data_IF_732347909708
#
_entry.id   IF_732347909708
#
_cell.length_a   1.000
_cell.length_b   1.000
_cell.length_c   1.000
_cell.angle_alpha   90.00
_cell.angle_beta   90.00
_cell.angle_gamma   90.00
#
_symmetry.space_group_name_H-M   'P 1'
#
loop_
_entity.id
_entity.type
_entity.pdbx_description
1 polymer ?
#
# COMPACT_ATOMS: atom_id res chain seq x y z
N UNK A 1 -11.03 -1.43 20.42
CA UNK A 1 -10.93 -2.53 19.54
C UNK A 1 -10.26 -1.83 18.12
N UNK A 2 -10.66 -0.75 17.80
CA UNK A 2 -10.13 0.20 16.50
C UNK A 2 -9.19 0.26 16.50
N UNK A 3 -8.28 0.78 17.40
CA UNK A 3 -6.83 1.45 17.57
C UNK A 3 -6.08 0.34 17.02
N UNK A 4 -6.17 -1.01 17.53
CA UNK A 4 -5.67 -2.28 17.02
C UNK A 4 -5.72 -2.52 15.53
N UNK A 5 -7.05 -2.02 14.93
CA UNK A 5 -7.01 -2.49 13.73
C UNK A 5 -6.33 -1.62 12.41
N UNK A 6 -6.33 -0.02 13.33
CA UNK A 6 -5.29 0.80 12.06
C UNK A 6 -4.25 0.64 12.12
N UNK A 7 -3.54 0.23 13.45
CA UNK A 7 -1.99 -0.43 13.63
C UNK A 7 -1.75 -1.68 12.96
N UNK A 8 -2.80 -2.88 12.42
CA UNK A 8 -2.65 -3.48 11.21
C UNK A 8 -2.39 -3.38 10.14
N UNK A 9 -3.63 -2.74 9.52
CA UNK A 9 -3.78 -2.38 8.21
C UNK A 9 -2.54 -1.28 8.09
N UNK A 10 -1.55 -0.53 9.23
CA UNK A 10 -0.52 0.17 8.58
C UNK A 10 0.45 -0.30 8.51
N UNK A 11 0.90 -1.45 9.33
CA UNK A 11 2.13 -2.54 9.41
C UNK A 11 1.78 -3.67 7.64
N UNK A 12 0.10 -3.68 7.39
CA UNK A 12 0.20 -4.45 5.88
C UNK A 12 0.51 -3.50 5.14
N UNK A 13 0.40 -2.46 4.92
CA UNK A 13 0.88 -1.39 4.41
C UNK A 13 2.13 -1.51 3.81
N UNK A 14 3.25 -0.98 4.92
CA UNK A 14 4.59 -0.91 4.85
C UNK A 14 5.30 -2.02 4.85
N UNK A 15 4.99 -3.72 4.86
CA UNK A 15 5.02 -4.73 4.22
C UNK A 15 4.77 -5.03 2.75
N UNK A 16 3.90 -4.12 1.92
CA UNK A 16 3.48 -4.64 1.20
C UNK A 16 4.60 -3.26 0.20
N UNK A 17 4.63 -2.45 0.89
CA UNK A 17 5.23 -1.61 -0.04
C UNK A 17 6.90 -1.81 -0.10
N UNK A 18 7.23 -2.61 1.45
CA UNK A 18 8.94 -3.26 1.25
C UNK A 18 8.46 -3.99 -0.05
N UNK A 19 7.95 -5.06 -0.32
CA UNK A 19 7.59 -6.25 -1.29
C UNK A 19 7.67 -5.91 -2.73
N UNK A 20 6.78 -4.54 -2.73
CA UNK A 20 7.54 -3.76 -3.98
C UNK A 20 9.07 -3.01 -3.99
N UNK A 21 9.31 -2.50 -3.37
CA UNK A 21 10.86 -2.26 -3.25
C UNK A 21 12.04 -3.38 -3.70
N UNK A 22 11.62 -4.27 -2.60
CA UNK A 22 12.12 -5.82 -3.69
C UNK A 22 12.29 -6.23 -4.88
N UNK A 23 11.01 -6.05 -5.59
CA UNK A 23 11.16 -6.35 -6.46
C UNK A 23 11.26 -5.47 -7.89
N UNK A 24 11.35 -4.40 -7.60
CA UNK A 24 12.36 -3.17 -8.11
C UNK A 24 14.02 -3.54 -7.93
N UNK A 25 14.16 -3.54 -6.85
CA UNK A 25 16.05 -3.71 -6.60
C UNK A 25 15.84 -4.78 -7.17
N UNK A 26 15.44 -6.04 -7.29
CA UNK A 26 15.69 -7.77 -8.19
C UNK A 26 15.74 -6.71 -9.40
N UNK A 27 14.93 -5.99 -10.11
CA UNK A 27 15.27 -5.85 -11.60
C UNK A 27 16.30 -4.80 -11.36
N UNK A 28 17.11 -4.56 -10.87
CA UNK A 28 17.90 -3.58 -10.67
C UNK A 28 19.34 -4.21 -10.83
N UNK A 29 19.32 -5.40 -9.98
CA UNK A 29 20.22 -5.98 -9.76
C UNK A 29 20.83 -7.14 -10.88
N UNK A 30 19.65 -7.39 -11.85
CA UNK A 30 19.99 -8.68 -12.31
C UNK A 30 20.63 -7.78 -13.37
N UNK A 31 21.31 -8.39 -13.93
CA UNK A 31 22.16 -8.20 -15.29
C UNK A 31 21.40 -8.73 -16.52
N UNK A 32 21.23 -10.11 -16.29
CA UNK A 32 20.61 -11.25 -17.34
C UNK A 32 19.12 -11.43 -16.92
N UNK A 33 18.37 -10.96 -16.76
CA UNK A 33 16.86 -11.07 -15.74
C UNK A 33 16.20 -12.42 -16.76
N UNK A 34 16.25 -13.39 -16.53
CA UNK A 34 15.20 -14.65 -16.65
C UNK A 34 14.38 -14.30 -16.69
N UNK A 35 13.81 -14.30 -17.82
CA UNK A 35 12.34 -13.57 -18.88
C UNK A 35 10.94 -14.25 -18.00
N UNK A 36 11.24 -15.43 -17.66
CA UNK A 36 10.48 -16.19 -17.27
C UNK A 36 10.03 -15.52 -15.33
N UNK A 37 11.19 -15.59 -14.28
CA UNK A 37 11.19 -15.11 -13.02
C UNK A 37 10.82 -13.25 -13.52
N UNK A 38 11.33 -12.56 -14.17
CA UNK A 38 10.82 -11.13 -14.59
C UNK A 38 9.30 -11.09 -14.67
N UNK A 39 8.83 -12.16 -15.75
CA UNK A 39 7.50 -12.18 -15.70
C UNK A 39 6.36 -12.33 -14.51
N UNK A 40 6.80 -13.24 -13.89
CA UNK A 40 6.63 -13.49 -12.38
C UNK A 40 6.23 -12.31 -11.51
N UNK A 41 7.66 -12.08 -11.56
CA UNK A 41 7.67 -10.81 -10.51
C UNK A 41 7.20 -9.59 -11.04
N UNK A 42 7.10 -9.14 -12.53
CA UNK A 42 5.87 -8.15 -13.06
C UNK A 42 4.39 -8.69 -12.48
N UNK A 43 4.21 -9.40 -12.56
CA UNK A 43 2.65 -9.79 -12.24
C UNK A 43 2.08 -9.60 -10.66
N UNK A 44 3.47 -9.99 -10.14
CA UNK A 44 3.45 -9.61 -8.87
C UNK A 44 3.00 -8.62 -7.63
N UNK A 45 3.91 -7.61 -8.90
CA UNK A 45 4.60 -6.33 -8.23
C UNK A 45 3.26 -5.31 -9.05
N UNK A 46 2.32 -5.93 -9.88
CA UNK A 46 1.49 -5.34 -10.64
C UNK A 46 -0.05 -5.67 -9.55
N UNK A 47 -0.19 -6.99 -8.76
CA UNK A 47 -1.18 -7.25 -7.86
C UNK A 47 -0.55 -6.50 -7.00
N UNK A 48 0.40 -6.47 -6.60
CA UNK A 48 1.01 -5.10 -5.07
C UNK A 48 0.26 -3.62 -4.89
N UNK A 49 0.86 -3.43 -6.39
CA UNK A 49 0.42 -2.01 -6.92
C UNK A 49 -1.36 -1.83 -6.48
N UNK A 50 -1.87 -2.39 -7.16
CA UNK A 50 -3.68 -2.52 -7.26
C UNK A 50 -3.60 -2.89 -5.57
N UNK A 51 -3.30 -3.49 -4.54
CA UNK A 51 -3.82 -3.86 -3.31
C UNK A 51 -3.51 -2.46 -2.34
N UNK A 52 -2.31 -1.99 -2.98
CA UNK A 52 -1.70 -0.63 -2.17
C UNK A 52 -2.99 0.89 -2.39
N UNK A 53 -3.06 0.44 -3.85
CA UNK A 53 -3.95 1.65 -4.21
C UNK A 53 -4.90 1.89 -3.24
N UNK A 54 -5.81 0.32 -3.01
CA UNK A 54 -7.10 0.32 -2.75
C UNK A 54 -6.67 0.30 -0.94
N UNK A 55 -5.82 0.02 -0.33
CA UNK A 55 -5.52 0.12 1.20
C UNK A 55 -5.07 1.92 1.06
N UNK A 56 -4.57 2.73 0.13
CA UNK A 56 -4.28 4.43 0.83
C UNK A 56 -5.59 4.73 0.53
N UNK A 57 -6.82 3.99 -0.64
CA UNK A 57 -7.92 5.00 -1.05
C UNK A 57 -9.04 4.62 0.49
N UNK A 58 -8.44 3.17 1.32
CA UNK A 58 -9.69 3.66 2.73
C UNK A 58 -9.26 4.54 3.46
N UNK A 59 -7.95 4.49 3.37
CA UNK A 59 -6.67 5.54 4.96
C UNK A 59 -7.12 6.74 3.96
N UNK A 60 -7.21 7.29 2.73
CA UNK A 60 -7.92 8.48 2.76
C UNK A 60 -9.27 9.21 3.29
N UNK A 61 -10.20 8.07 2.91
CA UNK A 61 -11.47 7.88 3.00
C UNK A 61 -11.89 8.40 4.35
N UNK A 62 -10.95 7.34 5.34
CA UNK A 62 -10.96 7.68 7.03
C UNK A 62 -10.52 8.94 7.18
N UNK A 63 -9.85 9.69 6.64
CA UNK A 63 -9.12 10.97 6.58
C UNK A 63 -10.18 12.08 6.37
N UNK A 64 -10.78 11.68 5.75
CA UNK A 64 -11.73 12.90 5.28
C UNK A 64 -13.19 12.54 5.64
N UNK A 65 -13.35 11.58 6.70
CA UNK A 65 -14.44 11.38 7.33
C UNK A 65 -13.81 12.50 8.85
N UNK A 66 -12.55 12.32 9.44
CA UNK A 66 -12.32 12.60 10.70
C UNK A 66 -12.24 14.32 10.05
N UNK A 67 -12.08 14.65 9.24
CA UNK A 67 -11.93 15.98 8.34
C UNK A 67 -13.29 16.54 8.39
N UNK A 68 -14.27 15.79 8.04
CA UNK A 68 -15.71 16.74 8.40
C UNK A 68 -16.05 16.94 9.55
N UNK A 69 -15.96 15.74 10.68
CA UNK A 69 -15.95 15.91 11.67
C UNK A 69 -15.69 17.15 12.69
N UNK A 70 -14.66 17.04 12.63
CA UNK A 70 -13.69 18.28 12.87
C UNK A 70 -14.37 19.71 12.27
N UNK A 71 -14.72 19.70 11.25
CA UNK A 71 -15.43 21.05 10.46
C UNK A 71 -17.18 21.30 11.16
N UNK A 72 -17.44 20.11 11.43
CA UNK A 72 -19.07 19.98 11.89
C UNK A 72 -18.94 20.66 13.56
N UNK A 73 -18.34 20.11 14.34
CA UNK A 73 -17.81 20.93 15.85
C UNK A 73 -17.55 22.26 15.47
N UNK A 74 -16.90 22.50 14.58
CA UNK A 74 -15.98 24.14 14.77
C UNK A 74 -17.09 24.91 14.74
N UNK A 75 -18.25 24.56 13.35
CA UNK A 75 -19.39 24.97 13.08
C UNK A 75 -20.76 25.47 14.31
N UNK A 76 -20.61 24.43 15.21
CA UNK A 76 -21.90 24.91 16.59
C UNK A 76 -20.84 25.59 17.24
#
# INVERSE_FOLDING_TARGET
>A
MKKNLMKKKREELLNNLKKLEDIVSWFEDSDDVDLEAGLEKAKTGAELVKALRTEMEEVQNEFEEIKKELEDEVSE
#
